data_IF_079889367389
#
_entry.id   IF_079889367389
#
_cell.length_a   1.000
_cell.length_b   1.000
_cell.length_c   1.000
_cell.angle_alpha   90.00
_cell.angle_beta   90.00
_cell.angle_gamma   90.00
#
_symmetry.space_group_name_H-M   'P 1'
#
loop_
_entity.id
_entity.type
_entity.pdbx_description
1 polymer ?
#
# COMPACT_ATOMS: atom_id res chain seq x y z
N UNK A 1 -2.03 7.33 -0.97
CA UNK A 1 -2.12 5.72 -1.67
C UNK A 1 -2.33 4.48 -1.31
N UNK A 2 -2.91 4.12 -1.54
CA UNK A 2 -3.23 2.55 -0.82
C UNK A 2 -2.48 1.89 -1.90
N UNK A 3 -0.72 1.07 -2.57
CA UNK A 3 -0.82 0.18 -2.96
C UNK A 3 -0.88 -1.46 -2.92
N UNK A 4 -1.68 -2.10 -3.34
CA UNK A 4 -1.92 -3.35 -2.56
C UNK A 4 -2.19 -4.12 -3.87
N UNK A 5 -1.46 -5.32 -3.72
CA UNK A 5 -1.75 -6.29 -4.07
C UNK A 5 -3.23 -7.59 -4.64
N UNK A 6 -3.44 -7.93 -6.00
CA UNK A 6 -4.73 -8.56 -5.79
C UNK A 6 -4.39 -9.85 -4.60
N UNK A 7 -5.88 -10.38 -4.30
CA UNK A 7 -5.95 -11.28 -2.85
C UNK A 7 -6.73 -11.92 -3.83
N UNK A 8 -6.13 -13.29 -4.18
CA UNK A 8 -6.60 -14.59 -4.48
C UNK A 8 -7.94 -15.07 -3.29
N UNK A 9 -9.29 -14.39 -2.68
CA UNK A 9 -9.82 -14.63 -1.50
C UNK A 9 -11.13 -14.55 -2.25
N UNK A 10 -12.58 -15.71 -1.83
CA UNK A 10 -13.71 -15.44 -2.14
C UNK A 10 -13.83 -15.35 -3.43
N UNK A 11 -14.99 -14.42 -3.72
CA UNK A 11 -15.25 -13.75 -5.14
C UNK A 11 -14.33 -13.56 -6.32
N UNK A 12 -13.29 -13.22 -6.01
CA UNK A 12 -11.95 -12.41 -6.92
C UNK A 12 -11.31 -14.33 -7.62
N UNK A 13 -11.15 -15.29 -6.71
CA UNK A 13 -10.65 -16.60 -7.42
C UNK A 13 -11.49 -16.93 -8.37
N UNK A 14 -12.53 -16.59 -9.07
CA UNK A 14 -13.20 -16.65 -10.44
C UNK A 14 -12.46 -16.05 -11.57
N UNK A 15 -11.74 -15.46 -11.14
CA UNK A 15 -11.28 -14.30 -12.09
C UNK A 15 -9.76 -14.03 -12.48
N UNK A 16 -9.15 -14.17 -11.41
CA UNK A 16 -7.71 -14.49 -11.36
C UNK A 16 -7.22 -15.42 -10.84
N UNK A 17 -5.88 -16.18 -11.29
CA UNK A 17 -5.12 -17.60 -10.46
C UNK A 17 -4.75 -17.01 -9.01
N UNK A 18 -3.79 -18.12 -8.25
CA UNK A 18 -3.51 -16.98 -7.08
C UNK A 18 -1.90 -16.79 -7.63
N UNK A 19 -1.31 -17.37 -7.96
CA UNK A 19 -0.29 -16.97 -9.46
C UNK A 19 -0.48 -15.34 -9.56
N UNK A 20 -1.14 -14.89 -9.65
CA UNK A 20 -1.74 -13.90 -10.39
C UNK A 20 -1.56 -12.58 -8.92
N UNK A 21 -1.44 -13.57 -7.70
CA UNK A 21 -1.11 -12.47 -6.88
C UNK A 21 0.59 -11.68 -6.62
N UNK A 22 0.80 -10.43 -6.83
CA UNK A 22 1.99 -9.70 -6.52
C UNK A 22 2.23 -10.20 -5.02
N UNK A 23 4.46 -11.17 -4.98
CA UNK A 23 4.39 -10.67 -3.70
C UNK A 23 4.57 -9.63 -2.96
N UNK A 24 4.95 -9.53 -1.53
CA UNK A 24 4.98 -8.56 -1.12
C UNK A 24 6.62 -7.41 -1.35
N UNK A 25 7.52 -8.32 -1.90
CA UNK A 25 8.11 -7.43 -2.32
C UNK A 25 8.44 -6.79 -3.70
N UNK A 26 7.25 -7.06 -4.31
CA UNK A 26 6.82 -6.65 -5.59
C UNK A 26 6.13 -5.87 -5.41
N UNK A 27 5.08 -5.41 -4.44
CA UNK A 27 4.36 -4.15 -4.05
C UNK A 27 5.30 -3.41 -3.55
N UNK A 28 6.39 -3.44 -2.52
CA UNK A 28 7.08 -2.71 -1.87
C UNK A 28 8.34 -2.06 -3.24
N UNK A 29 8.56 -2.99 -4.25
CA UNK A 29 9.29 -2.31 -5.08
C UNK A 29 9.03 -1.39 -5.81
N UNK A 30 7.74 -1.78 -6.78
CA UNK A 30 6.66 -0.98 -7.28
C UNK A 30 6.47 0.78 -6.39
N UNK A 31 6.22 0.19 -5.57
CA UNK A 31 5.70 1.26 -4.62
C UNK A 31 7.30 2.64 -4.37
N UNK A 32 8.08 2.18 -3.94
CA UNK A 32 9.17 2.27 -3.63
C UNK A 32 9.91 3.26 -5.31
N UNK A 33 9.49 2.75 -6.14
CA UNK A 33 9.77 3.34 -7.70
C UNK A 33 9.21 4.12 -7.74
N UNK A 34 7.62 4.38 -7.36
CA UNK A 34 6.40 5.40 -7.84
C UNK A 34 7.02 6.43 -7.30
N UNK A 35 6.97 5.91 -5.72
CA UNK A 35 7.57 7.49 -4.56
C UNK A 35 9.02 8.10 -5.55
N UNK A 36 9.90 7.49 -5.78
CA UNK A 36 11.39 8.09 -6.25
C UNK A 36 10.74 8.57 -7.53
N UNK A 37 10.01 8.42 -8.59
CA UNK A 37 9.57 8.99 -9.81
C UNK A 37 8.89 10.39 -9.50
N UNK A 38 7.77 10.24 -8.89
CA UNK A 38 6.43 11.09 -8.15
C UNK A 38 7.48 12.41 -7.88
N UNK A 39 8.35 12.00 -7.02
CA UNK A 39 8.82 13.05 -6.14
C UNK A 39 7.79 13.74 -5.06
N UNK A 40 6.41 13.66 -5.20
CA UNK A 40 5.48 14.56 -4.58
C UNK A 40 5.02 13.25 -3.32
N UNK A 41 5.54 11.80 -3.40
CA UNK A 41 5.05 10.41 -2.68
C UNK A 41 6.03 10.45 -1.66
N UNK A 42 5.93 9.99 -0.37
CA UNK A 42 6.63 8.92 0.62
C UNK A 42 6.38 7.58 0.76
N UNK A 43 7.15 6.58 1.38
CA UNK A 43 6.26 5.68 1.88
C UNK A 43 5.91 5.69 3.08
N UNK A 44 4.68 5.89 4.33
CA UNK A 44 4.19 6.14 4.89
C UNK A 44 4.10 5.04 6.19
N UNK A 45 3.87 3.70 5.40
CA UNK A 45 3.47 2.79 5.96
C UNK A 45 3.18 1.27 5.03
N UNK A 46 3.08 0.06 5.59
CA UNK A 46 3.08 -0.97 5.22
C UNK A 46 2.55 -2.57 5.81
N UNK A 47 1.95 -3.22 5.01
CA UNK A 47 1.87 -4.42 5.95
C UNK A 47 1.99 -5.90 5.19
N UNK A 48 2.98 -6.47 5.24
CA UNK A 48 3.26 -7.90 4.34
C UNK A 48 1.99 -8.42 4.67
N UNK A 49 1.11 -9.22 5.71
CA UNK A 49 0.11 -9.70 5.69
C UNK A 49 -0.98 -9.15 4.32
N UNK A 50 -1.04 -8.37 4.47
CA UNK A 50 -1.89 -7.71 3.69
C UNK A 50 -1.34 -7.51 2.17
N UNK A 51 -0.34 -7.86 2.02
CA UNK A 51 0.61 -6.79 0.62
C UNK A 51 0.19 -5.76 0.26
N UNK A 52 0.28 -4.66 1.27
CA UNK A 52 -0.37 -3.76 1.02
C UNK A 52 1.03 -1.87 1.40
N UNK A 53 1.40 -1.35 0.53
CA UNK A 53 1.96 -0.27 0.74
C UNK A 53 1.67 1.18 0.75
N UNK A 54 1.40 1.87 1.86
CA UNK A 54 0.43 3.32 1.90
C UNK A 54 1.96 4.09 1.50
N UNK A 55 1.58 5.34 0.57
CA UNK A 55 2.00 6.46 0.25
C UNK A 55 1.72 7.64 1.00
N UNK A 56 2.16 8.46 1.84
CA UNK A 56 2.01 9.84 2.39
C UNK A 56 2.15 10.94 0.79
N UNK A 57 1.11 11.76 0.69
CA UNK A 57 1.81 12.91 0.10
C UNK A 57 2.18 14.10 0.33
N UNK A 58 3.61 14.39 0.02
CA UNK A 58 4.43 15.49 1.41
C UNK A 58 4.39 16.67 0.68
N UNK A 59 3.16 17.40 -0.14
CA UNK A 59 2.69 18.67 -0.48
C UNK A 59 1.45 18.70 0.45
N UNK A 60 0.75 18.14 0.51
CA UNK A 60 -0.43 18.24 1.14
C UNK A 60 -0.83 17.10 2.45
N UNK A 61 0.03 17.54 3.01
CA UNK A 61 0.88 16.63 4.09
C UNK A 61 -0.44 16.41 5.62
N UNK A 62 -0.50 15.49 6.03
CA UNK A 62 -1.46 15.47 7.04
C UNK A 62 -1.46 14.46 7.65
N UNK A 63 -1.30 14.79 9.06
CA UNK A 63 -0.90 13.98 9.90
C UNK A 63 -1.48 12.49 10.22
N UNK A 64 -0.64 10.90 10.12
CA UNK A 64 -1.64 10.09 9.98
C UNK A 64 -2.09 9.34 11.16
N UNK A 65 -2.09 10.46 12.33
CA UNK A 65 -2.40 10.11 13.86
C UNK A 65 -4.18 10.93 13.99
N UNK A 66 -5.13 10.58 13.97
CA UNK A 66 -6.61 11.14 14.37
C UNK A 66 -6.15 11.25 15.78
N UNK A 67 -6.11 12.64 16.20
CA UNK A 67 -5.99 13.38 17.95
C UNK A 67 -7.39 12.64 18.19
N UNK A 68 -8.84 12.57 17.91
CA UNK A 68 -9.33 11.95 18.82
C UNK A 68 -9.27 10.27 19.31
N UNK A 69 -8.36 9.58 18.14
CA UNK A 69 -8.08 7.98 18.98
C UNK A 69 -6.03 8.31 19.72
N UNK A 70 -5.77 9.30 19.88
CA UNK A 70 -4.44 9.10 20.21
C UNK A 70 -4.07 8.89 21.89
N UNK A 71 -5.48 8.74 23.06
CA UNK A 71 -5.25 8.70 24.36
C UNK A 71 -5.29 7.51 24.85
N UNK A 72 -5.47 6.34 23.27
CA UNK A 72 -6.10 5.09 24.05
C UNK A 72 -4.70 4.09 24.64
#
# INVERSE_FOLDING_TARGET
IEIKSYMHIGRSTNRLDRSDMLEYEEVMHFSSELAKQSKTYSIMDDSQVSRIVVLQNNQRFIDRWIPAYSQA
#
